data_IF_146129919915
#
_entry.id   IF_146129919915
#
_cell.length_a   1.000
_cell.length_b   1.000
_cell.length_c   1.000
_cell.angle_alpha   90.00
_cell.angle_beta   90.00
_cell.angle_gamma   90.00
#
_symmetry.space_group_name_H-M   'P 1'
#
loop_
_entity.id
_entity.type
_entity.pdbx_description
1 polymer ?
#
# COMPACT_ATOMS: atom_id res chain seq x y z
N UNK A 1 26.67 -47.97 -41.61
CA UNK A 1 25.46 -47.50 -40.37
C UNK A 1 25.73 -45.86 -40.89
N UNK A 2 24.77 -45.10 -41.05
CA UNK A 2 24.71 -43.75 -41.36
C UNK A 2 23.70 -43.38 -39.90
N UNK A 3 24.22 -42.97 -39.00
CA UNK A 3 23.53 -42.32 -37.11
C UNK A 3 23.08 -40.97 -37.60
N UNK A 4 22.00 -40.87 -37.99
CA UNK A 4 21.20 -39.46 -38.03
C UNK A 4 20.93 -39.52 -36.52
N UNK A 5 21.66 -38.10 -36.38
CA UNK A 5 21.78 -37.52 -34.82
C UNK A 5 20.11 -36.51 -35.00
N UNK A 6 19.02 -36.98 -34.33
CA UNK A 6 17.75 -36.79 -33.79
C UNK A 6 18.13 -35.18 -33.10
N UNK A 7 18.15 -34.06 -33.34
CA UNK A 7 18.44 -32.79 -32.44
C UNK A 7 16.94 -32.60 -31.99
N UNK A 8 16.31 -33.26 -31.02
CA UNK A 8 14.91 -32.68 -30.16
C UNK A 8 15.12 -31.37 -29.31
N UNK A 9 14.82 -30.00 -30.49
CA UNK A 9 14.55 -28.92 -29.75
C UNK A 9 13.70 -28.97 -28.45
N UNK A 10 13.99 -29.01 -27.06
CA UNK A 10 12.83 -28.66 -26.22
C UNK A 10 12.03 -27.17 -26.71
N UNK A 11 11.07 -27.14 -27.14
CA UNK A 11 10.60 -25.69 -27.35
C UNK A 11 9.69 -25.50 -25.82
N UNK A 12 10.75 -24.53 -25.19
CA UNK A 12 10.15 -23.93 -23.65
C UNK A 12 8.68 -23.47 -23.86
N UNK A 13 7.52 -24.09 -23.69
CA UNK A 13 6.38 -23.50 -24.29
C UNK A 13 6.22 -22.47 -22.77
N UNK A 14 5.80 -21.15 -22.84
CA UNK A 14 5.63 -20.39 -21.85
C UNK A 14 4.49 -20.83 -21.05
N UNK A 15 4.51 -21.37 -19.86
CA UNK A 15 3.52 -21.14 -18.53
C UNK A 15 2.39 -20.22 -18.89
N UNK A 16 1.40 -19.80 -19.35
CA UNK A 16 0.59 -19.25 -19.52
C UNK A 16 0.19 -18.86 -18.05
N UNK A 17 0.23 -18.04 -17.33
CA UNK A 17 -0.54 -17.70 -16.03
C UNK A 17 -1.67 -17.15 -16.15
N UNK A 18 -2.79 -18.07 -15.79
CA UNK A 18 -4.31 -17.07 -16.51
C UNK A 18 -5.07 -16.73 -15.26
N UNK A 19 -3.85 -16.28 -14.54
CA UNK A 19 -4.21 -15.26 -13.84
C UNK A 19 -3.00 -15.51 -12.38
N UNK A 20 -3.66 -13.90 -11.35
CA UNK A 20 -2.39 -14.39 -10.12
C UNK A 20 -3.66 -13.75 -8.89
N UNK A 21 -3.82 -14.35 -7.86
CA UNK A 21 -4.37 -13.83 -6.43
C UNK A 21 -3.39 -13.82 -5.48
N UNK A 22 -3.18 -12.65 -4.61
CA UNK A 22 -2.17 -12.43 -3.24
C UNK A 22 -3.40 -12.69 -2.83
N UNK A 23 -2.51 -13.12 -1.57
CA UNK A 23 -3.45 -13.46 -0.01
C UNK A 23 -2.87 -11.92 1.01
N UNK A 24 -3.51 -10.86 0.12
CA UNK A 24 -3.92 -9.03 0.73
C UNK A 24 -4.69 -9.35 1.85
N UNK A 25 -4.63 -8.65 3.14
CA UNK A 25 -5.58 -9.19 3.68
C UNK A 25 -6.08 -7.75 3.64
N UNK A 26 -7.80 -7.95 3.70
CA UNK A 26 -8.78 -7.01 3.45
C UNK A 26 -9.11 -5.99 4.93
N UNK A 27 -8.95 -5.43 4.85
CA UNK A 27 -10.25 -4.14 5.99
C UNK A 27 -10.79 -3.20 4.93
N UNK A 28 -12.43 -2.48 5.46
CA UNK A 28 -12.83 -1.59 5.55
C UNK A 28 -12.00 -0.30 5.91
N UNK A 29 -12.30 0.67 5.19
CA UNK A 29 -11.87 1.93 5.65
C UNK A 29 -12.67 2.59 7.08
N UNK A 30 -13.89 2.12 6.93
CA UNK A 30 -14.84 2.09 8.54
C UNK A 30 -14.59 0.81 8.88
N UNK A 31 -13.87 0.19 9.37
CA UNK A 31 -13.47 -1.13 10.24
C UNK A 31 -14.96 -1.58 11.10
N UNK A 32 -15.46 -0.58 11.68
CA UNK A 32 -16.63 -0.74 13.16
C UNK A 32 -17.92 -0.74 12.37
N UNK A 33 -17.78 -0.08 10.76
CA UNK A 33 -19.22 0.09 9.96
C UNK A 33 -19.51 1.56 10.49
N UNK A 34 -18.46 2.30 10.87
CA UNK A 34 -19.23 4.25 11.40
C UNK A 34 -18.82 4.48 9.76
N UNK A 35 -19.39 5.35 9.04
CA UNK A 35 -19.04 5.88 8.09
C UNK A 35 -19.10 7.43 8.07
N UNK A 36 -18.61 8.23 9.64
CA UNK A 36 -18.51 9.31 10.14
C UNK A 36 -16.73 9.38 10.23
N UNK A 37 -16.38 10.62 9.90
CA UNK A 37 -14.97 11.51 10.42
C UNK A 37 -14.53 10.83 11.66
N UNK A 38 -13.12 10.09 11.78
CA UNK A 38 -12.18 10.08 10.34
C UNK A 38 -12.67 9.17 9.30
N UNK A 39 -13.15 8.55 9.32
CA UNK A 39 -13.47 7.22 8.41
C UNK A 39 -14.13 7.51 7.20
N UNK A 40 -14.62 8.45 6.67
CA UNK A 40 -15.40 8.68 5.39
C UNK A 40 -13.75 8.94 4.47
N UNK A 41 -12.72 9.62 4.79
CA UNK A 41 -11.41 10.06 3.92
C UNK A 41 -10.40 8.86 4.63
N UNK A 42 -10.49 8.23 4.74
CA UNK A 42 -9.10 6.73 5.45
C UNK A 42 -9.33 6.41 4.15
N UNK A 43 -9.64 5.92 3.24
CA UNK A 43 -9.41 5.37 1.86
C UNK A 43 -7.92 4.60 1.78
N UNK A 44 -7.38 5.89 1.81
CA UNK A 44 -5.28 5.86 1.39
C UNK A 44 -4.85 4.82 2.52
N UNK A 45 -5.07 5.50 3.84
CA UNK A 45 -4.77 4.70 4.80
C UNK A 45 -5.13 3.25 5.07
N UNK A 46 -6.25 3.01 4.94
CA UNK A 46 -7.12 1.34 4.89
C UNK A 46 -5.97 0.80 3.50
N UNK A 47 -5.73 1.34 2.44
CA UNK A 47 -4.82 0.64 1.25
C UNK A 47 -3.72 1.14 1.76
N UNK A 48 -2.82 1.50 2.45
CA UNK A 48 -1.85 1.44 3.01
C UNK A 48 -1.86 0.07 4.51
N UNK A 49 -2.64 0.31 5.27
CA UNK A 49 -2.63 -1.18 6.06
C UNK A 49 -2.89 -2.45 5.56
N UNK A 50 -3.50 -2.55 4.35
CA UNK A 50 -3.64 -3.66 3.85
C UNK A 50 -2.19 -4.08 2.97
N UNK A 51 -1.78 -3.32 2.53
CA UNK A 51 -0.25 -3.86 1.84
C UNK A 51 0.64 -3.81 3.27
N UNK A 52 0.48 -3.46 4.34
CA UNK A 52 1.53 -3.54 5.21
C UNK A 52 1.51 -4.73 5.63
N UNK A 53 0.19 -5.12 6.19
CA UNK A 53 -0.51 -6.60 6.73
C UNK A 53 0.16 -7.61 5.73
N UNK A 54 0.47 -7.36 4.34
CA UNK A 54 0.32 -8.55 3.32
C UNK A 54 2.03 -8.73 3.71
N UNK A 55 2.58 -7.47 3.35
CA UNK A 55 4.50 -7.15 3.93
C UNK A 55 4.01 -8.46 5.35
N UNK A 56 4.18 -7.70 5.72
CA UNK A 56 4.06 -8.81 7.61
C UNK A 56 3.62 -10.21 7.38
N UNK A 57 3.58 -10.76 6.14
CA UNK A 57 3.10 -11.91 6.29
C UNK A 57 1.59 -12.34 7.05
N UNK A 58 0.65 -11.89 6.91
CA UNK A 58 -0.51 -11.37 7.55
C UNK A 58 -1.14 -13.02 6.95
N UNK A 59 -1.55 -13.97 7.86
CA UNK A 59 -1.94 -15.28 7.10
C UNK A 59 -4.13 -15.10 6.98
N UNK A 60 -4.07 -14.13 7.73
CA UNK A 60 -5.79 -13.67 7.95
C UNK A 60 -5.99 -12.89 6.78
N UNK A 61 -7.03 -13.87 5.36
CA UNK A 61 -7.47 -12.99 4.49
C UNK A 61 -8.02 -11.45 5.14
N UNK A 62 -8.73 -11.67 6.34
CA UNK A 62 -9.22 -9.94 6.39
C UNK A 62 -8.53 -9.79 7.70
N UNK A 63 -8.19 -8.58 8.31
CA UNK A 63 -7.39 -7.55 9.39
C UNK A 63 -8.84 -7.57 10.39
N UNK A 64 -8.22 -8.26 11.43
CA UNK A 64 -9.62 -7.71 12.64
C UNK A 64 -9.72 -6.43 13.22
N UNK A 65 -11.28 -6.08 13.25
CA UNK A 65 -11.51 -5.11 13.27
C UNK A 65 -10.83 -3.85 13.95
N UNK A 66 -10.39 -4.86 15.57
CA UNK A 66 -9.78 -3.51 16.39
C UNK A 66 -8.37 -3.51 15.94
N UNK A 67 -7.47 -4.54 15.40
CA UNK A 67 -6.34 -4.52 14.67
C UNK A 67 -6.45 -3.15 13.15
N UNK A 68 -6.88 -3.06 12.74
CA UNK A 68 -7.28 -2.72 11.53
C UNK A 68 -7.57 -1.15 11.76
N UNK A 69 -8.33 -0.99 12.96
CA UNK A 69 -8.62 0.65 13.69
C UNK A 69 -7.65 1.26 13.97
N UNK A 70 -6.74 0.85 14.92
CA UNK A 70 -5.53 0.54 15.74
C UNK A 70 -4.66 0.74 14.09
N UNK A 71 -3.94 0.01 13.46
CA UNK A 71 -3.98 0.32 12.83
C UNK A 71 -3.49 1.68 11.59
N UNK A 72 -5.12 1.77 11.14
CA UNK A 72 -5.76 3.24 10.24
C UNK A 72 -4.96 4.33 10.69
N UNK A 73 -5.40 4.22 12.25
CA UNK A 73 -5.53 5.80 13.07
C UNK A 73 -3.81 6.18 13.19
N UNK A 74 -3.27 4.86 13.35
CA UNK A 74 -1.59 5.09 13.52
C UNK A 74 -0.97 6.07 12.28
N UNK A 75 -1.59 5.45 11.12
CA UNK A 75 -0.73 6.15 9.42
C UNK A 75 -1.38 7.65 9.62
N UNK A 76 -2.95 7.60 10.04
CA UNK A 76 -3.40 9.11 10.05
C UNK A 76 -2.79 10.20 11.21
N UNK A 77 -2.28 9.60 12.67
CA UNK A 77 -1.25 10.13 13.20
C UNK A 77 -0.30 10.63 12.76
N UNK A 78 0.27 9.43 11.52
CA UNK A 78 1.88 10.15 10.89
C UNK A 78 1.43 10.95 10.39
N UNK A 79 0.48 11.01 9.76
CA UNK A 79 -0.13 11.80 8.56
C UNK A 79 -0.36 13.57 9.27
N UNK A 80 -1.12 13.54 10.33
CA UNK A 80 -1.52 14.90 11.07
C UNK A 80 -0.04 15.55 11.60
N UNK A 81 0.89 14.71 12.09
CA UNK A 81 2.34 15.28 12.62
C UNK A 81 2.96 15.49 12.14
N UNK A 82 2.58 14.81 10.70
CA UNK A 82 4.21 15.87 9.99
C UNK A 82 3.62 16.46 8.76
N UNK A 83 2.22 16.59 8.34
CA UNK A 83 1.53 17.29 7.40
C UNK A 83 0.43 18.28 7.98
N UNK A 84 0.05 18.02 8.87
CA UNK A 84 -1.13 18.70 9.87
C UNK A 84 -2.91 17.85 9.08
N UNK A 85 -3.76 18.20 9.55
CA UNK A 85 -4.97 17.66 9.06
C UNK A 85 -5.35 17.85 7.63
N UNK A 86 -5.65 16.78 6.97
CA UNK A 86 -5.57 16.77 5.14
C UNK A 86 -7.16 15.31 5.60
N UNK A 87 -7.78 16.01 4.46
CA UNK A 87 -8.88 14.67 4.34
C UNK A 87 -8.62 13.75 3.62
N UNK A 88 -8.17 14.14 2.34
CA UNK A 88 -7.94 13.07 0.72
C UNK A 88 -6.20 13.67 0.95
N UNK A 89 -5.44 12.89 0.36
CA UNK A 89 -4.13 12.60 -0.24
C UNK A 89 -3.70 12.35 -1.91
N UNK A 90 -2.73 12.78 -1.58
CA UNK A 90 -2.44 12.48 -3.23
C UNK A 90 -1.71 11.50 -3.28
N UNK A 91 -1.13 10.43 -4.47
CA UNK A 91 -0.47 9.69 -4.35
C UNK A 91 1.16 9.81 -3.52
N UNK A 92 1.95 11.28 -4.56
CA UNK A 92 2.77 11.57 -4.08
C UNK A 92 3.26 11.32 -2.76
N UNK A 93 1.81 12.11 -1.74
CA UNK A 93 1.86 12.14 -0.62
C UNK A 93 1.92 11.02 -0.13
N UNK A 94 1.39 10.21 -0.55
CA UNK A 94 1.31 8.59 0.06
C UNK A 94 2.65 7.71 0.00
N UNK A 95 2.99 7.81 -0.99
CA UNK A 95 4.68 7.66 -1.74
C UNK A 95 5.24 8.03 -0.83
N UNK A 96 5.54 9.61 -0.48
CA UNK A 96 6.04 10.05 0.87
C UNK A 96 6.08 9.14 2.09
N UNK A 97 4.84 9.30 2.23
CA UNK A 97 4.36 8.75 4.03
C UNK A 97 4.86 6.90 3.75
N UNK A 98 5.09 6.51 3.02
CA UNK A 98 5.52 4.95 2.82
C UNK A 98 6.92 5.14 2.89
N UNK A 99 7.65 5.40 2.21
CA UNK A 99 8.58 5.79 2.21
C UNK A 99 9.90 6.26 3.14
N UNK A 100 9.12 8.01 3.67
CA UNK A 100 9.53 8.24 5.31
C UNK A 100 9.37 7.12 6.51
N UNK A 101 8.42 6.39 6.34
CA UNK A 101 7.55 5.54 7.95
C UNK A 101 7.63 4.62 7.82
N UNK A 102 7.31 3.82 6.55
CA UNK A 102 6.92 2.32 6.87
C UNK A 102 8.08 1.60 6.29
N UNK A 103 8.05 -0.06 6.69
CA UNK A 103 9.58 -0.87 6.67
C UNK A 103 8.91 -1.72 5.52
N UNK A 104 8.79 -0.66 4.17
CA UNK A 104 8.64 -1.31 2.80
C UNK A 104 8.48 0.44 2.04
N UNK A 105 8.84 -0.16 0.81
CA UNK A 105 8.98 1.01 -0.12
C UNK A 105 7.60 0.94 -1.54
N UNK A 106 7.15 2.66 -1.69
CA UNK A 106 6.47 2.40 -2.94
C UNK A 106 7.51 3.58 -4.20
N UNK A 107 6.72 3.21 -5.56
CA UNK A 107 7.17 4.06 -6.63
C UNK A 107 5.80 4.78 -7.09
N UNK A 108 6.20 6.07 -7.43
CA UNK A 108 4.99 6.88 -8.45
C UNK A 108 5.35 6.48 -9.70
N UNK A 109 3.96 5.70 -10.24
CA UNK A 109 4.12 5.62 -11.81
C UNK A 109 3.41 6.03 -12.56
N UNK A 110 3.79 7.05 -13.38
CA UNK A 110 2.85 7.66 -14.31
C UNK A 110 2.09 7.08 -15.49
N UNK A 111 1.10 7.15 -15.86
CA UNK A 111 0.29 6.23 -16.87
C UNK A 111 0.51 4.97 -16.99
N UNK A 112 0.58 4.26 -16.19
CA UNK A 112 1.22 2.96 -16.06
C UNK A 112 0.17 2.09 -16.67
N UNK A 113 1.11 0.84 -17.48
CA UNK A 113 0.24 0.10 -18.46
C UNK A 113 -0.46 -0.83 -18.02
N UNK A 114 -1.54 -1.94 -18.32
CA UNK A 114 -1.89 -3.10 -18.05
C UNK A 114 -1.09 -4.43 -17.76
N UNK A 115 0.03 -4.11 -17.95
CA UNK A 115 0.95 -5.37 -18.14
C UNK A 115 2.30 -4.60 -16.90
N UNK A 116 2.81 -3.52 -16.93
CA UNK A 116 3.09 -2.86 -15.76
C UNK A 116 2.74 -3.43 -14.40
N UNK A 117 1.26 -3.18 -14.14
CA UNK A 117 0.54 -4.09 -13.07
C UNK A 117 0.30 -4.92 -12.90
N UNK A 118 0.15 -5.87 -13.87
CA UNK A 118 0.46 -7.19 -13.86
C UNK A 118 1.55 -8.05 -13.29
N UNK A 119 2.66 -7.34 -14.41
CA UNK A 119 4.05 -7.72 -13.75
C UNK A 119 4.49 -7.19 -12.18
N UNK A 120 4.11 -6.36 -11.51
CA UNK A 120 3.61 -6.23 -10.21
C UNK A 120 3.37 -7.68 -9.59
N UNK A 121 1.86 -7.65 -9.59
CA UNK A 121 1.52 -8.49 -8.89
C UNK A 121 1.90 -10.33 -9.40
N UNK A 122 2.28 -10.14 -10.16
CA UNK A 122 3.13 -11.63 -10.66
C UNK A 122 4.36 -11.88 -10.09
N UNK A 123 5.27 -10.33 -9.19
CA UNK A 123 6.22 -10.34 -8.55
C UNK A 123 5.90 -10.11 -7.19
N UNK A 124 4.74 -10.64 -6.64
CA UNK A 124 3.89 -10.25 -5.32
C UNK A 124 4.50 -9.49 -4.69
N UNK A 125 3.78 -8.13 -5.44
CA UNK A 125 3.93 -7.05 -5.05
C UNK A 125 2.42 -6.43 -5.44
N UNK A 126 1.64 -5.81 -4.09
CA UNK A 126 0.32 -5.64 -4.67
C UNK A 126 0.30 -3.90 -4.96
N UNK A 127 -0.33 -3.89 -5.66
CA UNK A 127 -0.50 -2.00 -6.59
C UNK A 127 -1.34 -1.68 -5.74
N UNK A 128 -1.00 -0.18 -5.21
CA UNK A 128 -2.41 0.91 -4.81
C UNK A 128 -2.43 2.04 -5.94
N UNK A 129 -3.90 1.53 -6.05
CA UNK A 129 -4.22 3.19 -7.03
C UNK A 129 -5.30 3.77 -6.52
N UNK A 130 -5.07 5.12 -6.96
CA UNK A 130 -5.94 6.23 -6.57
C UNK A 130 -6.94 6.33 -7.81
N UNK A 131 -8.35 6.90 -7.59
CA UNK A 131 -9.32 6.19 -8.52
C UNK A 131 -9.99 7.18 -8.61
N UNK A 132 -10.50 7.48 -9.93
CA UNK A 132 -11.99 8.94 -10.31
C UNK A 132 -13.05 7.35 -9.29
N UNK A 133 -13.82 7.31 -8.63
CA UNK A 133 -14.42 6.74 -7.51
C UNK A 133 -16.09 6.54 -8.43
N UNK A 134 -16.46 7.42 -8.77
CA UNK A 134 -17.48 7.82 -10.04
C UNK A 134 -17.53 6.48 -10.97
N UNK A 135 -16.41 6.56 -12.05
CA UNK A 135 -15.81 6.00 -13.06
C UNK A 135 -16.03 4.09 -12.88
N UNK A 136 -15.76 3.57 -11.25
CA UNK A 136 -16.14 2.17 -11.10
C UNK A 136 -16.96 1.45 -11.10
N UNK A 137 -18.26 2.18 -10.94
CA UNK A 137 -19.51 1.78 -11.01
C UNK A 137 -19.53 0.52 -9.87
N UNK A 138 -19.03 0.80 -8.97
CA UNK A 138 -19.06 -0.39 -7.85
C UNK A 138 -20.57 -0.66 -7.30
N UNK A 139 -21.14 -1.90 -7.24
CA UNK A 139 -23.03 -1.93 -6.94
C UNK A 139 -23.10 -1.41 -5.18
N UNK A 140 -21.73 -1.48 -5.02
CA UNK A 140 -22.06 -1.70 -3.13
C UNK A 140 -21.65 -0.02 -2.75
N UNK A 141 -21.76 0.87 -3.64
CA UNK A 141 -21.48 2.33 -3.27
C UNK A 141 -22.89 3.03 -3.83
N UNK A 142 -22.83 4.05 -2.98
CA UNK A 142 -24.02 4.92 -2.63
C UNK A 142 -24.07 6.12 -3.60
N UNK A 143 -24.76 6.41 -4.46
CA UNK A 143 -24.55 8.27 -5.05
C UNK A 143 -24.23 7.89 -5.93
N UNK A 144 -23.22 6.38 -6.84
CA UNK A 144 -22.10 6.45 -7.68
C UNK A 144 -20.92 6.08 -6.93
N UNK A 145 -20.62 6.30 -6.16
CA UNK A 145 -19.23 6.02 -5.68
C UNK A 145 -18.81 7.39 -5.27
N UNK A 146 -17.67 7.45 -4.56
CA UNK A 146 -16.83 9.05 -4.28
C UNK A 146 -16.30 9.51 -5.37
N UNK A 147 -16.37 10.42 -5.30
CA UNK A 147 -15.25 11.29 -6.56
C UNK A 147 -14.15 10.78 -6.22
N UNK A 148 -13.23 11.17 -5.23
CA UNK A 148 -11.84 10.56 -4.94
C UNK A 148 -12.16 9.05 -4.28
N UNK A 149 -11.38 8.43 -4.32
CA UNK A 149 -11.27 6.93 -3.27
C UNK A 149 -9.92 6.46 -3.96
N UNK A 150 -9.43 5.46 -3.17
CA UNK A 150 -8.18 4.73 -3.18
C UNK A 150 -8.29 3.27 -2.64
N UNK A 151 -7.80 2.24 -3.36
CA UNK A 151 -7.68 0.58 -3.13
C UNK A 151 -6.73 0.24 -3.23
N UNK A 152 -6.44 -1.38 -3.10
CA UNK A 152 -5.24 -2.18 -3.76
C UNK A 152 -5.77 -3.34 -4.77
N UNK A 153 -5.27 -3.18 -5.95
CA UNK A 153 -4.96 -4.13 -6.50
C UNK A 153 -4.29 -5.56 -6.10
N UNK A 154 -4.78 -6.45 -5.90
CA UNK A 154 -4.14 -8.01 -5.13
C UNK A 154 -4.11 -8.84 -6.40
N UNK A 155 -4.84 -9.26 -7.49
CA UNK A 155 -4.51 -9.94 -8.33
C UNK A 155 -4.84 -9.77 -9.84
N UNK A 156 -5.27 -10.33 -10.61
CA UNK A 156 -5.79 -10.35 -12.07
C UNK A 156 -6.11 -11.31 -12.32
N UNK A 157 -7.14 -11.71 -13.48
CA UNK A 157 -7.33 -12.69 -13.87
C UNK A 157 -7.51 -12.48 -15.77
N UNK A 158 -6.77 -13.50 -16.56
CA UNK A 158 -6.94 -12.57 -18.30
C UNK A 158 -8.03 -13.73 -18.69
N UNK A 159 -8.27 -14.78 -18.09
CA UNK A 159 -9.77 -15.77 -18.85
C UNK A 159 -10.94 -14.31 -18.62
N UNK A 160 -11.30 -13.39 -17.33
CA UNK A 160 -12.22 -12.69 -17.17
C UNK A 160 -11.94 -11.42 -17.86
N UNK A 161 -11.13 -11.30 -17.76
CA UNK A 161 -10.14 -9.73 -18.35
C UNK A 161 -10.69 -9.19 -16.44
N UNK A 162 -10.20 -8.95 -15.44
CA UNK A 162 -10.82 -8.55 -14.33
C UNK A 162 -9.50 -8.39 -13.50
N UNK A 163 -9.37 -7.30 -12.88
CA UNK A 163 -8.59 -7.42 -11.27
C UNK A 163 -9.58 -7.82 -10.38
N UNK A 164 -8.71 -8.53 -9.66
CA UNK A 164 -9.07 -8.50 -8.13
C UNK A 164 -8.51 -7.60 -7.34
N UNK A 165 -9.51 -7.01 -6.11
CA UNK A 165 -8.90 -5.76 -5.58
C UNK A 165 -9.61 -5.80 -4.13
N UNK A 166 -8.72 -5.22 -3.37
CA UNK A 166 -9.20 -4.93 -1.74
C UNK A 166 -9.73 -3.54 -1.80
N UNK A 167 -11.44 -3.78 -1.74
CA UNK A 167 -11.83 -2.38 -1.64
C UNK A 167 -12.49 -1.59 -0.81
N UNK A 168 -12.26 -0.93 0.30
CA UNK A 168 -11.49 -0.71 1.48
C UNK A 168 -12.79 0.35 1.50
N UNK A 169 -13.53 1.13 -0.17
CA UNK A 169 -14.97 1.89 0.36
C UNK A 169 -16.24 1.30 0.50
N UNK A 170 -15.74 -0.05 0.80
CA UNK A 170 -17.20 -0.87 1.26
C UNK A 170 -16.44 -2.06 2.07
N UNK A 171 -17.82 -2.51 3.36
CA UNK A 171 -17.96 -3.76 3.39
C UNK A 171 -17.28 -5.17 2.88
N UNK A 172 -18.14 -4.95 1.63
CA UNK A 172 -17.77 -5.59 0.64
C UNK A 172 -16.87 -6.19 -0.57
N UNK A 173 -15.61 -5.62 0.27
CA UNK A 173 -14.60 -5.06 -0.97
C UNK A 173 -13.52 -6.25 -1.30
N UNK A 174 -13.61 -6.85 0.03
CA UNK A 174 -12.62 -8.26 -0.08
C UNK A 174 -12.53 -9.14 -1.53
N UNK A 175 -11.81 -9.43 -2.52
CA UNK A 175 -11.34 -9.80 -3.84
C UNK A 175 -12.12 -8.87 -4.39
N UNK A 176 -12.81 -8.13 -4.77
CA UNK A 176 -13.73 -7.22 -5.60
C UNK A 176 -13.38 -7.38 -6.74
N UNK A 177 -14.28 -7.86 -7.38
CA UNK A 177 -14.21 -7.88 -9.37
C UNK A 177 -13.90 -6.44 -10.25
N UNK A 178 -13.24 -6.24 -10.73
CA UNK A 178 -13.47 -4.96 -11.72
C UNK A 178 -13.08 -5.41 -13.10
N UNK A 179 -13.47 -5.15 -14.09
CA UNK A 179 -12.90 -5.48 -15.58
C UNK A 179 -11.45 -4.62 -15.78
N UNK A 180 -10.39 -4.53 -16.65
CA UNK A 180 -9.35 -4.07 -16.77
C UNK A 180 -9.52 -2.90 -17.37
N UNK A 181 -10.66 -2.67 -17.95
CA UNK A 181 -10.74 -1.82 -19.02
C UNK A 181 -11.62 -0.92 -17.70
N UNK A 182 -12.06 -1.05 -16.75
CA UNK A 182 -13.00 -0.40 -15.66
C UNK A 182 -11.72 0.66 -14.97
N UNK A 183 -10.90 -0.06 -14.31
CA UNK A 183 -9.62 -0.24 -13.67
C UNK A 183 -8.94 1.27 -14.77
N UNK A 184 -8.52 0.39 -15.57
CA UNK A 184 -7.73 1.78 -16.03
C UNK A 184 -8.24 2.92 -16.99
N UNK A 185 -9.50 2.82 -17.44
CA UNK A 185 -10.45 4.01 -17.25
C UNK A 185 -10.42 5.00 -15.95
N UNK A 186 -10.44 4.35 -14.86
CA UNK A 186 -10.68 4.80 -13.53
C UNK A 186 -10.01 5.29 -12.67
N UNK A 187 -8.65 5.29 -13.06
CA UNK A 187 -7.20 5.64 -12.68
C UNK A 187 -6.73 6.99 -13.21
N UNK A 188 -7.00 8.18 -11.76
CA UNK A 188 -6.74 9.34 -11.57
C UNK A 188 -6.66 9.61 -10.35
N UNK A 189 -5.34 10.56 -10.46
CA UNK A 189 -4.94 11.08 -9.17
C UNK A 189 -5.39 11.88 -8.51
N UNK A 190 -6.03 12.23 -6.99
CA UNK A 190 -6.66 13.04 -6.10
C UNK A 190 -6.30 14.38 -6.70
N UNK A 191 -7.45 15.82 -7.32
CA UNK A 191 -7.07 17.00 -7.43
C UNK A 191 -7.72 17.72 -6.32
N UNK A 192 -7.97 18.63 -5.84
CA UNK A 192 -9.19 19.43 -5.25
C UNK A 192 -10.13 19.98 -5.96
N UNK A 193 -11.19 20.07 -4.89
CA UNK A 193 -12.37 20.48 -5.46
C UNK A 193 -13.48 19.92 -6.48
N UNK A 194 -12.63 18.70 -5.86
CA UNK A 194 -14.03 17.42 -6.82
C UNK A 194 -13.15 17.70 -8.21
N UNK A 195 -12.12 17.50 -8.53
CA UNK A 195 -11.55 17.58 -9.98
C UNK A 195 -11.00 16.41 -10.04
N UNK A 196 -10.60 15.14 -9.55
CA UNK A 196 -10.03 13.92 -9.55
C UNK A 196 -10.41 13.36 -11.09
N UNK A 197 -11.44 13.17 -11.54
CA UNK A 197 -11.68 13.38 -13.22
C UNK A 197 -10.76 13.80 -14.25
N UNK A 198 -9.25 14.62 -13.38
CA UNK A 198 -8.79 15.32 -14.37
C UNK A 198 -6.94 15.13 -14.15
N UNK A 199 -7.36 14.45 -12.70
CA UNK A 199 -6.13 13.93 -12.01
C UNK A 199 -5.16 12.99 -12.94
N UNK A 200 -3.59 13.24 -13.07
CA UNK A 200 -2.78 12.29 -13.60
C UNK A 200 -3.00 10.83 -13.46
N UNK A 201 -3.12 9.51 -14.33
CA UNK A 201 -3.41 8.45 -14.13
C UNK A 201 -1.99 7.67 -13.64
N UNK A 202 -1.85 7.76 -12.42
CA UNK A 202 -1.43 7.09 -11.27
C UNK A 202 -1.60 5.70 -11.12
N UNK A 203 -0.73 5.05 -10.69
CA UNK A 203 -0.17 3.74 -9.67
C UNK A 203 0.78 4.26 -8.74
N UNK A 204 0.91 3.42 -7.78
CA UNK A 204 1.42 3.14 -6.73
C UNK A 204 2.27 1.86 -6.40
N UNK A 205 3.42 1.49 -7.21
CA UNK A 205 3.93 0.48 -7.07
C UNK A 205 4.22 0.01 -5.61
N UNK A 206 4.10 -1.03 -4.95
CA UNK A 206 5.01 -1.57 -4.10
C UNK A 206 5.91 -2.44 -3.56
N UNK A 207 7.05 -2.82 -2.76
CA UNK A 207 7.83 -3.28 -2.93
C UNK A 207 8.30 -3.24 -1.20
N UNK A 208 8.15 -4.87 -1.28
CA UNK A 208 8.79 -5.20 0.59
C UNK A 208 9.95 -4.64 1.10
N UNK A 209 11.21 -4.88 -0.55
CA UNK A 209 12.19 -4.33 -0.48
C UNK A 209 12.91 -2.97 0.18
N UNK A 210 13.51 -2.27 0.36
CA UNK A 210 14.18 -1.52 0.27
C UNK A 210 15.20 -0.92 -0.08
N UNK A 211 14.86 -0.09 -1.18
CA UNK A 211 15.89 -0.29 -2.68
C UNK A 211 16.49 1.34 -2.16
N UNK A 212 15.66 2.39 -2.17
CA UNK A 212 16.21 3.67 -2.48
C UNK A 212 15.57 4.47 -1.19
N UNK A 213 14.59 4.14 -0.34
CA UNK A 213 14.16 4.90 0.72
C UNK A 213 15.03 4.57 2.18
N UNK A 214 15.94 3.60 2.37
CA UNK A 214 16.91 3.09 3.28
C UNK A 214 17.62 4.20 3.71
N UNK A 215 17.93 4.78 3.53
CA UNK A 215 18.55 6.32 4.00
C UNK A 215 17.89 7.53 4.49
N UNK A 216 16.67 7.53 4.13
CA UNK A 216 15.53 9.06 4.26
C UNK A 216 16.15 8.67 6.43
N UNK A 217 16.07 10.23 6.76
CA UNK A 217 16.20 10.31 7.89
C UNK A 217 14.80 11.19 8.37
N UNK A 218 13.68 10.43 8.70
CA UNK A 218 12.54 11.27 8.77
C UNK A 218 11.81 12.57 9.94
N UNK A 219 12.65 12.30 11.02
CA UNK A 219 12.51 13.27 11.94
C UNK A 219 14.05 14.05 12.09
N UNK A 220 15.21 13.88 11.57
CA UNK A 220 15.92 14.45 11.83
C UNK A 220 17.11 14.24 13.17
N UNK A 221 16.86 12.89 13.34
CA UNK A 221 17.71 12.58 14.89
C UNK A 221 18.83 11.89 14.31
N UNK A 222 19.23 11.71 13.24
CA UNK A 222 20.61 11.30 13.07
C UNK A 222 20.54 9.60 12.64
N UNK A 223 19.92 8.86 12.83
CA UNK A 223 19.56 7.40 12.44
C UNK A 223 18.48 7.79 11.11
N UNK A 224 19.17 6.90 9.92
CA UNK A 224 18.34 6.66 8.59
C UNK A 224 16.97 6.03 8.86
N UNK A 225 16.19 5.46 8.02
CA UNK A 225 14.63 4.66 8.36
C UNK A 225 15.21 2.88 8.15
N UNK A 226 16.56 2.44 7.78
CA UNK A 226 16.88 1.32 7.60
C UNK A 226 17.65 0.98 9.13
N UNK A 227 18.65 2.13 9.70
CA UNK A 227 19.15 1.81 11.07
C UNK A 227 17.71 1.68 12.17
N UNK A 228 17.05 2.73 11.71
CA UNK A 228 15.59 2.64 12.84
C UNK A 228 15.02 1.18 12.63
N UNK A 229 14.34 1.07 12.04
CA UNK A 229 14.20 -0.47 11.90
C UNK A 229 15.16 -1.67 12.35
N UNK A 230 16.10 -0.92 12.35
CA UNK A 230 17.00 -2.26 12.74
C UNK A 230 17.39 -2.18 14.56
N UNK A 231 17.42 -0.99 14.69
CA UNK A 231 17.44 -0.63 16.33
C UNK A 231 15.84 -0.93 17.06
N UNK A 232 14.57 -0.84 16.16
CA UNK A 232 13.07 -0.77 16.30
C UNK A 232 12.17 0.84 17.02
N UNK A 233 13.16 1.45 17.06
CA UNK A 233 13.24 2.70 16.72
C UNK A 233 11.93 3.23 16.02
N UNK A 234 11.54 4.48 16.08
CA UNK A 234 9.99 4.95 15.03
C UNK A 234 10.77 6.07 14.41
N UNK A 235 10.58 5.63 13.25
CA UNK A 235 10.82 6.55 11.83
C UNK A 235 10.42 8.02 12.00
N UNK A 236 9.50 8.06 13.03
CA UNK A 236 8.62 9.50 12.41
C UNK A 236 8.51 10.36 13.83
N UNK A 237 9.43 9.74 15.12
CA UNK A 237 9.89 10.34 16.47
C UNK A 237 11.21 9.95 16.51
N UNK A 238 11.64 11.60 17.02
CA UNK A 238 12.96 11.98 17.23
C UNK A 238 13.41 11.17 18.39
N UNK A 239 12.94 10.61 19.85
CA UNK A 239 12.88 9.80 21.01
C UNK A 239 11.63 8.78 21.18
N UNK A 240 12.07 7.57 20.41
CA UNK A 240 11.31 6.65 20.17
C UNK A 240 10.96 6.32 21.87
N UNK A 241 11.68 6.19 22.65
CA UNK A 241 11.12 5.87 24.48
C UNK A 241 10.72 6.61 25.10
N UNK A 242 10.70 7.99 24.63
CA UNK A 242 10.11 9.40 25.37
C UNK A 242 11.02 9.47 26.71
N UNK A 243 12.23 9.07 26.97
CA UNK A 243 13.06 9.39 28.03
C UNK A 243 14.21 10.80 28.04
N UNK A 244 14.09 11.48 27.02
CA UNK A 244 14.66 13.01 26.68
C UNK A 244 15.72 12.57 25.92
N UNK A 245 16.30 11.60 25.17
CA UNK A 245 17.14 11.66 24.40
C UNK A 245 17.09 11.42 23.02
N UNK A 246 17.50 11.76 22.09
CA UNK A 246 17.42 11.42 20.54
C UNK A 246 17.73 10.30 20.39
N UNK A 247 16.90 9.18 19.38
CA UNK A 247 17.27 7.64 19.22
C UNK A 247 18.68 7.41 18.26
N UNK A 248 19.01 8.59 17.81
CA UNK A 248 20.29 8.79 16.68
C UNK A 248 21.11 9.07 18.17
N UNK A 249 21.47 9.63 18.85
CA UNK A 249 22.16 10.33 20.15
C UNK A 249 22.53 8.95 20.91
N UNK A 250 21.63 8.41 21.33
CA UNK A 250 21.72 7.15 22.07
C UNK A 250 22.38 6.33 21.59
N UNK A 251 22.27 5.50 20.41
CA UNK A 251 23.07 4.89 19.42
C UNK A 251 24.34 5.11 19.53
N UNK A 252 24.51 6.18 18.89
CA UNK A 252 25.72 6.86 18.94
C UNK A 252 26.57 7.17 20.09
N UNK A 253 26.40 6.99 21.15
CA UNK A 253 26.56 6.72 22.54
C UNK A 253 26.73 5.20 22.84
N UNK A 254 26.24 3.96 22.27
CA UNK A 254 26.14 2.62 22.76
C UNK A 254 24.70 2.88 23.80
N UNK A 255 23.91 3.52 23.84
CA UNK A 255 22.43 3.78 24.69
C UNK A 255 21.75 2.91 23.51
N UNK A 256 20.58 2.48 24.14
CA UNK A 256 19.17 1.73 23.64
C UNK A 256 18.18 2.56 22.97
N UNK A 257 17.69 3.15 21.97
CA UNK A 257 16.80 4.00 21.64
C UNK A 257 15.04 3.78 21.85
N UNK A 258 15.37 1.85 21.98
CA UNK A 258 13.64 1.77 22.71
C UNK A 258 13.92 0.94 24.13
N UNK A 259 13.69 1.59 25.42
CA UNK A 259 14.22 1.29 26.38
C UNK A 259 13.21 -0.36 26.32
N UNK A 260 14.00 -1.62 26.49
CA UNK A 260 13.84 -2.88 26.82
C UNK A 260 13.62 -2.26 28.55
N UNK A 261 12.91 -1.89 29.14
CA UNK A 261 12.79 -2.07 30.49
C UNK A 261 12.63 -3.58 31.17
N UNK A 262 13.87 -4.13 30.89
CA UNK A 262 13.98 -5.19 31.83
C UNK A 262 15.22 -5.40 32.59
N UNK A 263 14.62 -4.80 34.02
CA UNK A 263 15.51 -5.79 34.66
C UNK A 263 15.59 -4.42 36.46
N UNK A 264 15.05 -4.04 37.27
CA UNK A 264 15.47 -4.72 38.61
C UNK A 264 14.33 -5.76 39.57
#
# INVERSE_FOLDING_TARGET
MRFTLICLFLFLIPNIVFGVNLNVPFTSQAPEGNWRQPWQDTCEEASIVMVDNFYQKNINKKIEVNQAKKEILQILKIKEIKWGKSLDENAEQVVKLINNYLPWEAKLIENPSLDQIKNEIDNNQPVIIPVYGKTLKNKNFKNGGPIYHMLVISGFDNETQEFITEEPGTRNGLDFRYSFATIMSALHDYLPYGKTAFGPKIAIFTSKEINGSGKLDADNDGLTKEQEFNYGSITWLNDSDGDGYADGFEVLNGYSPTKKLEKL
#
